data_IF_273054100763
#
_entry.id   IF_273054100763
#
_cell.length_a   1.000
_cell.length_b   1.000
_cell.length_c   1.000
_cell.angle_alpha   90.00
_cell.angle_beta   90.00
_cell.angle_gamma   90.00
#
_symmetry.space_group_name_H-M   'P 1'
#
loop_
_entity.id
_entity.type
_entity.pdbx_description
1 polymer ?
#
# COMPACT_ATOMS: atom_id res chain seq x y z
N UNK A 1 -10.18 2.86 6.94
CA UNK A 1 -11.72 2.77 6.55
C UNK A 1 -12.27 4.15 6.03
N UNK A 2 -12.79 4.90 7.15
CA UNK A 2 -13.01 6.43 6.78
C UNK A 2 -12.02 7.33 6.22
N UNK A 3 -10.87 7.13 5.68
CA UNK A 3 -10.34 8.06 4.58
C UNK A 3 -10.39 7.57 3.58
N UNK A 4 -10.31 6.02 3.15
CA UNK A 4 -11.00 5.85 2.45
C UNK A 4 -12.05 5.82 2.04
N UNK A 5 -12.98 6.04 2.78
CA UNK A 5 -14.64 6.42 2.33
C UNK A 5 -15.00 7.56 1.55
N UNK A 6 -13.89 8.72 2.48
CA UNK A 6 -13.91 10.71 1.97
C UNK A 6 -12.55 10.59 0.60
N UNK A 7 -12.02 9.29 0.29
CA UNK A 7 -11.54 9.53 -0.88
C UNK A 7 -12.40 8.70 -2.14
N UNK A 8 -13.33 7.78 -1.73
CA UNK A 8 -13.95 7.41 -3.08
C UNK A 8 -15.17 7.97 -3.07
N UNK A 9 -15.83 9.34 -2.18
CA UNK A 9 -17.13 9.74 -2.87
C UNK A 9 -17.14 10.28 -3.64
N UNK A 10 -15.77 11.00 -3.00
CA UNK A 10 -15.13 12.33 -4.77
C UNK A 10 -15.20 11.90 -6.05
N UNK A 11 -14.57 10.50 -6.22
CA UNK A 11 -14.28 10.18 -7.66
C UNK A 11 -15.37 9.17 -8.24
N UNK A 12 -16.35 8.81 -7.06
CA UNK A 12 -17.22 8.37 -7.72
C UNK A 12 -18.30 8.71 -8.13
N UNK A 13 -18.66 10.18 -7.57
CA UNK A 13 -19.35 10.81 -8.11
C UNK A 13 -18.61 11.75 -9.06
N UNK A 14 -17.62 11.86 -9.45
CA UNK A 14 -17.05 12.73 -10.29
C UNK A 14 -17.23 11.56 -12.20
N UNK A 15 -17.38 10.73 -11.64
CA UNK A 15 -17.46 9.30 -12.45
C UNK A 15 -18.75 9.24 -13.08
N UNK A 16 -20.28 9.83 -12.11
CA UNK A 16 -21.03 9.42 -12.44
C UNK A 16 -21.35 11.31 -13.20
N UNK A 17 -21.06 12.24 -12.58
CA UNK A 17 -21.82 13.52 -12.99
C UNK A 17 -20.90 13.62 -14.55
N UNK A 18 -19.43 12.66 -14.81
CA UNK A 18 -19.27 12.33 -16.07
C UNK A 18 -19.63 11.91 -17.35
N UNK A 19 -20.45 10.81 -16.80
CA UNK A 19 -21.14 9.81 -17.91
C UNK A 19 -22.46 10.30 -18.10
N UNK A 20 -23.05 11.59 -17.31
CA UNK A 20 -23.82 12.13 -17.62
C UNK A 20 -23.88 13.25 -18.59
N UNK A 21 -23.10 13.94 -18.69
CA UNK A 21 -22.27 14.84 -19.56
C UNK A 21 -21.76 14.78 -20.92
N UNK A 22 -21.26 13.44 -21.27
CA UNK A 22 -20.85 13.33 -22.48
C UNK A 22 -19.08 13.66 -22.65
N UNK A 23 -18.34 14.36 -21.48
CA UNK A 23 -16.91 14.72 -22.28
C UNK A 23 -15.97 13.73 -22.21
N UNK A 24 -15.59 13.73 -23.67
CA UNK A 24 -14.27 12.60 -23.96
C UNK A 24 -13.11 13.11 -23.32
N UNK A 25 -12.63 12.35 -22.67
CA UNK A 25 -11.17 12.66 -22.27
C UNK A 25 -10.65 11.31 -22.81
N UNK A 26 -10.01 12.00 -24.08
CA UNK A 26 -8.81 11.44 -24.65
C UNK A 26 -7.67 11.92 -24.34
N UNK A 27 -6.82 10.68 -23.81
CA UNK A 27 -4.92 11.06 -23.93
C UNK A 27 -4.54 11.02 -22.16
N UNK A 28 -4.16 9.88 -22.38
CA UNK A 28 -2.53 9.63 -21.69
C UNK A 28 -2.16 8.21 -21.06
N UNK A 29 -2.09 7.13 -21.96
CA UNK A 29 -1.70 5.60 -21.78
C UNK A 29 -0.31 5.35 -22.54
N UNK A 30 0.35 6.06 -22.58
CA UNK A 30 1.47 5.33 -22.90
C UNK A 30 1.78 3.96 -22.78
N UNK A 31 1.91 2.95 -23.36
CA UNK A 31 1.96 2.05 -23.93
C UNK A 31 3.17 1.12 -22.68
N UNK A 32 1.76 0.10 -22.14
CA UNK A 32 2.81 -1.17 -21.80
C UNK A 32 3.94 -1.89 -22.73
N UNK A 33 4.06 -1.85 -24.00
CA UNK A 33 4.69 -2.75 -24.69
C UNK A 33 6.22 -2.43 -24.47
N UNK A 34 6.73 -1.34 -24.00
CA UNK A 34 8.15 -1.36 -23.81
C UNK A 34 8.45 -2.58 -22.64
N UNK A 35 7.77 -2.85 -21.63
CA UNK A 35 8.60 -4.09 -20.37
C UNK A 35 8.41 -5.47 -20.95
N UNK A 36 7.78 -5.59 -21.87
CA UNK A 36 7.91 -7.36 -22.31
C UNK A 36 9.27 -7.39 -23.17
N UNK A 37 9.72 -6.48 -23.75
CA UNK A 37 11.13 -6.48 -24.46
C UNK A 37 12.61 -7.26 -23.68
N UNK A 38 12.35 -7.22 -22.72
CA UNK A 38 13.73 -7.25 -21.77
C UNK A 38 13.84 -8.58 -21.16
N UNK A 39 13.19 -9.73 -21.36
CA UNK A 39 13.25 -10.57 -20.90
C UNK A 39 14.48 -11.71 -21.50
N UNK A 40 15.04 -11.32 -22.19
CA UNK A 40 16.14 -12.31 -22.99
C UNK A 40 17.51 -11.53 -22.89
N UNK A 41 18.03 -10.67 -21.88
CA UNK A 41 19.05 -9.71 -21.99
C UNK A 41 20.61 -10.42 -21.03
N UNK A 42 21.05 -10.90 -21.96
CA UNK A 42 22.57 -11.83 -20.92
C UNK A 42 22.94 -10.24 -20.00
N UNK A 43 23.28 -10.48 -18.83
CA UNK A 43 24.03 -8.94 -17.97
C UNK A 43 25.22 -8.63 -17.66
N UNK A 44 26.22 -9.12 -19.11
CA UNK A 44 27.16 -9.07 -19.07
C UNK A 44 28.15 -7.81 -19.11
N UNK A 45 27.06 -6.66 -19.05
CA UNK A 45 27.66 -5.02 -18.79
C UNK A 45 28.32 -3.72 -18.19
N UNK A 46 28.52 -4.72 -17.19
CA UNK A 46 29.98 -4.08 -16.04
C UNK A 46 30.81 -5.00 -15.77
N UNK A 47 31.70 -5.11 -17.11
CA UNK A 47 32.63 -6.32 -17.77
C UNK A 47 33.87 -5.76 -16.63
N UNK A 48 34.29 -6.45 -15.58
CA UNK A 48 35.31 -5.99 -14.67
C UNK A 48 35.66 -4.54 -13.89
N UNK A 49 34.79 -3.87 -13.56
CA UNK A 49 34.10 -2.34 -12.71
C UNK A 49 34.69 -2.35 -11.50
N UNK A 50 35.24 -1.71 -11.00
CA UNK A 50 35.17 -1.20 -9.04
C UNK A 50 34.96 -0.46 -9.24
N UNK A 51 34.17 -0.62 -8.35
CA UNK A 51 32.81 -0.13 -7.46
C UNK A 51 33.02 -0.30 -6.03
N UNK A 52 32.88 1.36 -5.35
CA UNK A 52 32.53 1.71 -3.97
C UNK A 52 31.26 1.79 -3.37
N UNK A 53 31.21 1.31 -2.60
CA UNK A 53 30.19 1.19 -1.80
C UNK A 53 30.00 1.62 0.00
N UNK A 54 29.23 2.51 0.47
CA UNK A 54 29.45 2.98 1.52
C UNK A 54 28.21 1.97 2.94
N UNK A 55 28.96 1.58 3.81
CA UNK A 55 28.40 0.57 4.61
C UNK A 55 28.23 1.14 5.97
N UNK A 56 27.03 1.10 6.56
CA UNK A 56 27.29 1.71 8.31
C UNK A 56 26.56 0.45 8.67
N UNK A 57 26.50 -0.16 9.99
CA UNK A 57 25.95 -0.54 11.06
C UNK A 57 24.62 -0.71 11.37
N UNK A 58 24.20 -1.34 10.87
CA UNK A 58 22.57 -1.18 10.57
C UNK A 58 22.09 -2.92 10.41
N UNK A 59 21.96 -3.24 11.76
CA UNK A 59 21.47 -4.64 11.51
C UNK A 59 20.07 -5.05 11.19
N UNK A 60 19.62 -5.54 10.96
CA UNK A 60 19.88 -7.07 10.29
C UNK A 60 20.72 -6.68 9.16
N UNK A 61 20.51 -5.35 8.62
CA UNK A 61 21.22 -5.29 7.44
C UNK A 61 22.00 -5.29 6.83
N UNK A 62 22.95 -4.68 7.77
CA UNK A 62 24.33 -4.51 7.49
C UNK A 62 24.99 -4.48 9.17
N UNK A 63 25.75 -5.64 9.18
CA UNK A 63 26.25 -6.05 10.42
C UNK A 63 27.40 -6.07 10.46
N UNK A 64 28.66 -4.77 10.80
CA UNK A 64 29.73 -4.79 10.88
C UNK A 64 30.58 -5.72 12.18
N UNK A 65 31.38 -6.60 11.84
CA UNK A 65 32.37 -6.87 12.94
C UNK A 65 33.64 -6.94 12.59
N UNK A 66 34.15 -5.99 13.96
CA UNK A 66 35.79 -6.15 13.80
C UNK A 66 36.26 -6.99 14.22
N UNK A 67 37.34 -7.55 13.20
CA UNK A 67 38.29 -8.51 13.35
C UNK A 67 39.35 -7.98 14.21
N UNK A 68 40.74 -8.89 14.57
CA UNK A 68 41.64 -9.16 15.51
C UNK A 68 42.37 -8.14 14.72
N UNK A 69 42.46 -7.75 13.56
CA UNK A 69 43.81 -7.29 12.74
C UNK A 69 43.31 -5.55 12.72
N UNK A 70 41.92 -5.56 13.71
CA UNK A 70 40.95 -4.04 13.29
C UNK A 70 40.87 -3.51 12.18
N UNK A 71 41.24 -4.78 11.03
CA UNK A 71 39.59 -4.43 9.90
C UNK A 71 38.30 -5.01 10.30
N UNK A 72 37.07 -4.23 9.61
CA UNK A 72 35.85 -4.49 9.28
C UNK A 72 35.38 -5.94 8.52
N UNK A 73 34.93 -6.58 8.69
CA UNK A 73 34.27 -8.00 7.94
C UNK A 73 32.17 -7.25 8.03
N UNK A 74 31.95 -7.29 6.84
CA UNK A 74 30.27 -6.78 6.14
C UNK A 74 29.71 -8.13 6.50
N UNK A 75 28.65 -8.42 7.32
CA UNK A 75 27.74 -9.28 6.92
C UNK A 75 26.22 -8.91 6.88
N UNK A 76 25.24 -9.50 6.47
CA UNK A 76 23.90 -9.49 6.46
C UNK A 76 22.71 -9.65 5.08
N UNK A 77 21.99 -8.72 5.00
CA UNK A 77 20.97 -8.72 3.83
C UNK A 77 21.82 -8.31 2.78
N UNK A 78 22.24 -6.57 2.91
CA UNK A 78 22.84 -5.94 2.29
C UNK A 78 24.12 -6.65 1.27
N UNK A 79 25.67 -7.11 2.05
CA UNK A 79 25.87 -7.91 1.76
C UNK A 79 25.77 -8.81 0.81
N UNK A 80 25.10 -10.06 0.99
CA UNK A 80 24.51 -11.36 -0.32
C UNK A 80 23.27 -10.59 -1.01
N UNK A 81 23.03 -9.25 -1.34
CA UNK A 81 22.80 -8.32 -2.52
C UNK A 81 24.01 -7.95 -3.28
N UNK A 82 24.78 -7.29 -2.75
CA UNK A 82 25.87 -6.85 -3.23
C UNK A 82 26.44 -8.20 -3.93
N UNK A 83 26.63 -9.18 -3.31
CA UNK A 83 27.39 -10.17 -3.89
C UNK A 83 26.97 -10.73 -4.82
N UNK A 84 25.79 -10.73 -4.81
CA UNK A 84 24.71 -11.61 -6.10
C UNK A 84 25.08 -10.51 -7.19
N UNK A 85 24.51 -9.15 -6.80
CA UNK A 85 25.11 -8.37 -7.63
C UNK A 85 26.08 -8.44 -8.41
N UNK A 86 27.45 -8.81 -7.78
CA UNK A 86 28.77 -8.13 -8.15
C UNK A 86 29.02 -9.74 -9.03
N UNK A 87 28.19 -11.13 -8.55
CA UNK A 87 27.86 -12.26 -9.65
C UNK A 87 27.50 -12.62 -11.02
N UNK A 88 26.18 -11.78 -10.88
CA UNK A 88 25.30 -11.30 -12.37
C UNK A 88 25.64 -10.49 -12.84
N UNK A 89 26.53 -8.84 -12.72
CA UNK A 89 26.95 -8.23 -13.31
C UNK A 89 28.50 -8.23 -13.85
N UNK A 90 29.10 -9.04 -12.92
CA UNK A 90 30.48 -9.14 -13.35
C UNK A 90 31.32 -8.06 -13.14
N UNK A 91 31.35 -7.47 -12.24
CA UNK A 91 32.25 -6.39 -11.23
C UNK A 91 32.49 -6.88 -10.21
N UNK A 92 33.47 -6.19 -9.61
CA UNK A 92 34.19 -6.20 -8.27
C UNK A 92 34.14 -5.09 -7.55
N UNK A 93 34.17 -4.92 -6.23
CA UNK A 93 33.67 -3.91 -5.54
C UNK A 93 34.71 -4.21 -4.13
N UNK A 94 34.59 -2.81 -3.47
CA UNK A 94 34.98 -2.07 -2.42
C UNK A 94 34.52 -1.67 -0.97
N UNK A 95 34.20 -1.89 0.26
CA UNK A 95 33.44 -1.13 1.14
C UNK A 95 34.01 -0.32 1.81
N UNK A 96 33.44 0.86 2.01
CA UNK A 96 33.86 1.94 2.67
C UNK A 96 33.00 2.09 4.44
N UNK A 97 33.67 1.81 4.95
CA UNK A 97 32.94 1.11 6.34
C UNK A 97 32.79 2.89 7.12
N UNK A 98 31.52 2.73 7.76
CA UNK A 98 31.27 3.82 8.84
C UNK A 98 30.65 3.23 10.10
N UNK A 99 31.60 3.59 10.87
CA UNK A 99 32.45 4.58 10.87
C UNK A 99 34.10 4.28 10.89
N UNK A 100 35.10 4.92 10.35
CA UNK A 100 36.25 4.99 9.95
C UNK A 100 37.32 5.74 10.51
N UNK A 101 38.40 5.76 11.16
CA UNK A 101 38.97 6.80 11.59
C UNK A 101 39.15 8.14 11.23
N UNK A 102 39.53 8.05 9.16
CA UNK A 102 39.74 9.18 9.20
C UNK A 102 38.32 10.05 8.46
N UNK A 103 37.00 9.46 8.77
CA UNK A 103 35.97 9.99 8.26
C UNK A 103 35.57 10.37 9.60
N UNK A 104 35.69 10.17 10.61
CA UNK A 104 35.14 10.18 12.01
C UNK A 104 35.50 11.66 12.43
N UNK A 105 36.74 12.39 11.82
CA UNK A 105 37.18 13.85 12.12
C UNK A 105 36.69 15.00 10.99
N UNK A 106 36.39 14.19 9.94
CA UNK A 106 35.48 15.11 8.53
C UNK A 106 34.33 15.66 8.51
N UNK A 107 33.35 14.26 9.67
CA UNK A 107 32.00 14.21 9.47
C UNK A 107 31.42 14.39 11.00
N UNK A 108 32.22 14.84 12.37
CA UNK A 108 32.02 14.52 13.58
C UNK A 108 30.97 15.18 13.74
N UNK A 109 29.74 14.96 14.46
CA UNK A 109 28.48 14.96 15.03
C UNK A 109 27.65 14.59 14.25
N UNK A 110 27.50 14.28 12.79
CA UNK A 110 26.83 13.58 11.85
C UNK A 110 25.89 12.67 12.05
N UNK A 111 24.43 12.21 11.19
CA UNK A 111 24.53 11.26 11.38
C UNK A 111 24.72 10.46 10.61
N UNK A 112 25.12 8.93 10.60
CA UNK A 112 25.52 7.90 9.68
C UNK A 112 25.10 7.77 8.16
N UNK A 113 23.72 8.47 8.36
CA UNK A 113 22.90 8.65 6.88
C UNK A 113 23.57 9.91 6.39
N UNK A 114 23.47 10.77 7.55
CA UNK A 114 24.27 12.11 6.58
C UNK A 114 25.56 12.00 5.88
N UNK A 115 26.11 11.41 6.55
CA UNK A 115 27.99 10.81 6.49
C UNK A 115 27.50 10.30 4.67
N UNK A 116 26.86 8.98 4.59
CA UNK A 116 26.33 8.51 3.59
C UNK A 116 25.79 9.01 2.29
N UNK A 117 25.12 10.10 2.88
CA UNK A 117 24.89 11.23 1.85
C UNK A 117 25.68 12.15 1.01
N UNK A 118 26.63 12.36 2.19
CA UNK A 118 27.38 13.68 1.73
C UNK A 118 28.85 12.91 0.78
N UNK A 119 28.97 11.64 1.30
CA UNK A 119 30.24 10.86 0.43
C UNK A 119 29.35 10.32 -1.12
N UNK A 120 27.86 10.72 -1.15
CA UNK A 120 27.34 10.31 -2.04
C UNK A 120 27.19 11.73 -3.11
N UNK A 121 27.38 12.16 -2.41
CA UNK A 121 27.28 13.72 -2.87
C UNK A 121 28.43 14.10 -3.84
N UNK A 122 29.50 14.39 -3.16
CA UNK A 122 30.90 14.51 -3.28
C UNK A 122 31.45 13.17 -4.91
N UNK A 123 30.66 12.31 -4.08
CA UNK A 123 31.41 11.48 -5.56
C UNK A 123 32.46 10.55 -5.13
N UNK A 124 32.61 10.10 -3.77
CA UNK A 124 33.61 9.40 -2.99
C UNK A 124 33.20 8.36 -3.08
N UNK A 125 32.23 7.89 -3.55
CA UNK A 125 31.49 6.11 -3.51
C UNK A 125 30.10 6.19 -4.55
N UNK A 126 30.28 5.00 -5.03
CA UNK A 126 29.37 5.08 -6.20
C UNK A 126 28.14 4.54 -5.88
N UNK A 127 27.87 3.73 -4.58
CA UNK A 127 26.89 3.44 -4.35
C UNK A 127 26.65 3.38 -2.58
N UNK A 128 24.98 3.11 -1.86
CA UNK A 128 24.93 2.78 -0.75
C UNK A 128 25.01 1.54 -0.69
N UNK A 129 25.75 0.50 0.37
CA UNK A 129 25.07 -0.47 0.68
C UNK A 129 24.11 -0.50 1.57
N UNK A 130 23.50 0.65 2.61
CA UNK A 130 22.56 0.95 3.27
C UNK A 130 21.44 1.39 2.80
N UNK A 131 20.91 0.18 2.38
CA UNK A 131 19.39 0.42 2.16
C UNK A 131 18.52 1.72 2.41
N UNK A 132 17.94 2.43 1.42
CA UNK A 132 17.70 3.68 1.33
C UNK A 132 15.99 3.94 1.37
N UNK A 133 15.23 4.36 1.83
CA UNK A 133 13.82 4.43 1.24
C UNK A 133 13.89 5.71 0.30
N UNK A 134 12.87 5.76 -0.62
CA UNK A 134 12.85 6.64 -1.33
C UNK A 134 11.59 7.48 -0.85
N UNK A 135 12.48 8.89 -0.93
CA UNK A 135 11.38 9.73 -0.50
C UNK A 135 11.35 11.01 -1.90
N UNK A 136 10.68 11.88 -2.04
CA UNK A 136 10.35 12.76 -3.41
C UNK A 136 11.22 13.48 -3.09
N UNK A 137 12.10 14.33 -2.22
CA UNK A 137 12.82 15.17 -1.62
C UNK A 137 14.34 14.33 -1.94
N UNK A 138 14.55 13.07 -1.48
CA UNK A 138 15.82 12.46 -2.13
C UNK A 138 15.50 12.11 -3.33
N UNK A 139 14.77 11.68 -4.03
CA UNK A 139 14.58 11.68 -4.95
C UNK A 139 15.23 12.40 -6.56
N UNK A 140 15.08 13.93 -5.68
CA UNK A 140 15.52 14.68 -6.48
C UNK A 140 17.42 15.45 -6.39
N UNK A 141 17.63 14.36 -5.22
CA UNK A 141 19.19 14.60 -5.38
C UNK A 141 19.83 13.14 -5.27
N UNK A 142 19.37 12.34 -5.43
CA UNK A 142 20.02 10.74 -5.88
C UNK A 142 19.23 10.03 -6.59
N UNK A 143 19.73 8.87 -7.13
CA UNK A 143 19.10 7.88 -8.46
C UNK A 143 18.50 6.59 -7.34
N UNK A 144 17.35 6.05 -7.42
CA UNK A 144 17.36 4.84 -6.48
C UNK A 144 17.29 4.07 -7.77
N UNK A 145 17.77 2.89 -7.63
CA UNK A 145 17.49 1.47 -8.04
C UNK A 145 16.36 1.08 -7.36
N UNK A 146 14.84 1.35 -8.33
CA UNK A 146 13.70 0.88 -7.69
C UNK A 146 13.08 -0.60 -7.83
N UNK A 147 11.90 -0.94 -6.95
CA UNK A 147 11.21 -1.72 -7.44
C UNK A 147 9.96 -1.55 -7.74
N UNK A 148 8.60 -0.88 -8.42
CA UNK A 148 7.41 -0.40 -8.16
C UNK A 148 6.57 -1.38 -8.38
N UNK A 149 6.35 -2.51 -7.43
CA UNK A 149 4.58 -2.83 -7.60
C UNK A 149 3.87 -2.39 -6.34
N UNK A 150 2.98 -1.62 -6.70
CA UNK A 150 2.06 -1.42 -5.56
C UNK A 150 1.12 -2.43 -5.09
N UNK A 151 1.49 -3.18 -3.95
CA UNK A 151 0.53 -3.79 -3.18
C UNK A 151 -0.74 -3.86 -3.69
N UNK A 152 -0.99 -4.79 -4.14
CA UNK A 152 -2.46 -5.35 -4.76
C UNK A 152 -3.59 -4.37 -3.63
N UNK A 153 -3.54 -3.25 -4.41
CA UNK A 153 -4.61 -2.07 -3.90
C UNK A 153 -6.27 -2.65 -3.57
N UNK A 154 -6.61 -3.09 -2.13
CA UNK A 154 -8.26 -3.17 -2.27
C UNK A 154 -9.06 -3.05 -3.46
N UNK A 155 -8.47 -1.80 -3.90
CA UNK A 155 -9.47 -1.10 -4.85
C UNK A 155 -9.56 -1.65 -6.13
N UNK A 156 -8.25 -2.57 -6.08
CA UNK A 156 -8.11 -3.43 -7.77
C UNK A 156 -9.59 -3.88 -7.99
N UNK A 157 -9.95 -5.40 -6.56
CA UNK A 157 -10.50 -5.59 -5.63
C UNK A 157 -12.41 -4.99 -6.80
N UNK A 158 -12.44 -3.85 -5.97
CA UNK A 158 -13.40 -3.15 -6.06
C UNK A 158 -13.76 -2.98 -7.57
N UNK A 159 -12.94 -2.34 -8.66
CA UNK A 159 -12.80 -2.24 -9.86
C UNK A 159 -13.27 -3.64 -10.52
N UNK A 160 -12.62 -4.73 -10.32
CA UNK A 160 -12.89 -5.84 -11.00
C UNK A 160 -14.67 -6.22 -10.68
N UNK A 161 -14.95 -6.17 -9.65
CA UNK A 161 -16.53 -6.18 -9.56
C UNK A 161 -16.97 -5.65 -10.20
N UNK A 162 -16.96 -4.25 -10.22
CA UNK A 162 -17.77 -2.78 -10.78
C UNK A 162 -17.92 -3.36 -12.72
N UNK A 163 -16.64 -3.91 -12.62
CA UNK A 163 -16.40 -4.42 -14.26
C UNK A 163 -17.76 -5.85 -14.57
N UNK A 164 -17.01 -6.12 -13.36
CA UNK A 164 -17.89 -7.42 -14.10
C UNK A 164 -19.40 -7.60 -13.52
N UNK A 165 -20.12 -6.51 -12.85
CA UNK A 165 -21.48 -6.21 -13.27
C UNK A 165 -21.79 -5.52 -14.32
N UNK A 166 -21.05 -4.85 -14.81
CA UNK A 166 -20.78 -3.98 -16.19
C UNK A 166 -20.76 -5.26 -17.33
N UNK A 167 -20.14 -5.74 -17.54
CA UNK A 167 -19.87 -7.15 -18.21
C UNK A 167 -21.27 -8.34 -18.48
N UNK A 168 -21.99 -8.28 -17.16
CA UNK A 168 -23.66 -8.95 -16.74
C UNK A 168 -24.14 -8.80 -17.58
N UNK A 169 -24.07 -7.07 -17.33
CA UNK A 169 -25.59 -6.48 -17.92
C UNK A 169 -25.53 -6.59 -19.43
N UNK A 170 -24.41 -6.19 -20.12
CA UNK A 170 -23.97 -6.16 -21.64
C UNK A 170 -24.47 -7.59 -22.34
N UNK A 171 -23.95 -8.46 -21.61
CA UNK A 171 -24.43 -10.35 -22.22
C UNK A 171 -25.64 -9.99 -21.49
N UNK A 172 -26.68 -9.62 -20.74
CA UNK A 172 -27.94 -9.71 -20.32
C UNK A 172 -28.70 -9.09 -21.51
N UNK A 173 -28.04 -8.38 -21.65
CA UNK A 173 -28.97 -6.93 -22.92
C UNK A 173 -28.28 -7.44 -24.10
N UNK A 174 -27.60 -7.89 -24.87
CA UNK A 174 -26.83 -8.49 -26.02
C UNK A 174 -27.70 -10.15 -26.41
N UNK A 175 -27.67 -10.60 -24.97
CA UNK A 175 -28.69 -12.19 -24.95
C UNK A 175 -30.32 -11.54 -25.36
N UNK A 176 -30.68 -11.02 -24.36
CA UNK A 176 -31.96 -10.29 -24.76
C UNK A 176 -32.51 -9.60 -25.78
N UNK A 177 -31.78 -9.24 -26.63
CA UNK A 177 -31.49 -8.35 -28.04
C UNK A 177 -31.70 -9.36 -28.73
N UNK A 178 -30.61 -10.58 -29.07
CA UNK A 178 -30.26 -11.67 -30.15
C UNK A 178 -31.70 -12.67 -29.89
N UNK A 179 -32.17 -12.90 -29.08
CA UNK A 179 -33.41 -13.31 -28.59
C UNK A 179 -34.49 -12.83 -29.36
N UNK A 180 -34.92 -11.48 -29.16
CA UNK A 180 -36.39 -10.86 -29.48
C UNK A 180 -36.13 -10.94 -31.32
N UNK A 181 -34.50 -10.89 -31.62
CA UNK A 181 -34.51 -10.49 -33.30
C UNK A 181 -34.75 -11.92 -34.05
N UNK A 182 -33.98 -12.79 -33.27
CA UNK A 182 -33.75 -14.28 -34.38
C UNK A 182 -35.31 -15.29 -33.61
N UNK A 183 -36.13 -15.10 -32.60
CA UNK A 183 -37.16 -15.82 -32.81
C UNK A 183 -38.39 -14.08 -32.03
N UNK A 184 -39.00 -13.95 -33.11
CA UNK A 184 -40.38 -12.91 -32.85
C UNK A 184 -41.36 -14.24 -32.37
N UNK A 185 -41.28 -14.24 -30.94
CA UNK A 185 -42.49 -14.98 -30.41
C UNK A 185 -43.62 -15.19 -31.25
N UNK A 186 -43.52 -16.49 -31.48
CA UNK A 186 -45.11 -17.04 -31.78
C UNK A 186 -46.61 -16.86 -31.14
N UNK A 187 -46.85 -15.62 -31.19
CA UNK A 187 -48.46 -15.45 -30.68
C UNK A 187 -48.81 -15.86 -29.47
N UNK A 188 -47.99 -15.66 -28.50
CA UNK A 188 -48.33 -16.76 -27.05
C UNK A 188 -48.65 -15.55 -25.65
N UNK A 189 -48.45 -14.18 -26.04
CA UNK A 189 -48.19 -13.17 -25.04
C UNK A 189 -48.09 -12.10 -25.49
N UNK A 190 -49.42 -11.50 -26.48
CA UNK A 190 -49.78 -9.76 -26.69
C UNK A 190 -50.10 -9.24 -25.60
N UNK A 191 -49.28 -8.95 -24.36
CA UNK A 191 -49.55 -7.90 -23.65
C UNK A 191 -49.60 -6.63 -24.20
N UNK A 192 -50.14 -5.51 -23.94
CA UNK A 192 -49.79 -4.47 -24.68
C UNK A 192 -48.52 -3.41 -23.46
N UNK A 193 -47.67 -4.15 -23.21
CA UNK A 193 -46.16 -3.64 -22.62
C UNK A 193 -45.95 -2.94 -24.26
N UNK A 194 -45.10 -1.71 -24.10
CA UNK A 194 -44.77 -0.89 -24.72
C UNK A 194 -43.44 -1.13 -24.98
N UNK A 195 -42.38 -1.34 -26.24
CA UNK A 195 -40.86 -1.83 -26.96
C UNK A 195 -40.36 -0.66 -25.91
N UNK A 196 -39.88 -1.03 -24.81
CA UNK A 196 -38.56 -1.28 -23.96
C UNK A 196 -37.33 -0.22 -24.76
N UNK A 197 -37.42 0.70 -24.45
CA UNK A 197 -35.64 0.42 -24.96
C UNK A 197 -34.26 -0.02 -24.72
N UNK A 198 -33.21 -0.29 -25.03
CA UNK A 198 -32.71 -1.15 -24.83
C UNK A 198 -31.83 -0.41 -23.57
N UNK A 199 -32.09 0.73 -23.23
CA UNK A 199 -31.17 1.35 -22.47
C UNK A 199 -32.48 1.21 -21.09
N UNK A 200 -34.02 0.83 -21.32
CA UNK A 200 -34.40 0.43 -19.75
C UNK A 200 -34.22 -1.07 -19.92
N UNK A 201 -34.32 -1.73 -20.42
CA UNK A 201 -34.02 -3.13 -20.44
C UNK A 201 -32.37 -3.57 -19.95
N UNK A 202 -31.27 -2.33 -19.92
CA UNK A 202 -30.15 -2.43 -19.42
C UNK A 202 -30.60 -2.07 -18.08
N UNK A 203 -31.07 -1.32 -17.71
CA UNK A 203 -31.64 -0.60 -16.63
C UNK A 203 -32.19 -1.59 -15.43
N UNK A 204 -32.88 -2.29 -16.28
CA UNK A 204 -33.49 -3.85 -15.31
C UNK A 204 -32.97 -4.50 -14.71
N UNK A 205 -31.99 -4.76 -16.14
CA UNK A 205 -30.87 -6.09 -15.82
C UNK A 205 -29.45 -5.61 -14.74
N UNK A 206 -29.34 -3.97 -14.72
CA UNK A 206 -28.80 -3.90 -13.81
C UNK A 206 -29.14 -3.79 -12.38
N UNK A 207 -30.56 -3.54 -12.55
CA UNK A 207 -31.05 -3.43 -10.80
C UNK A 207 -30.93 -4.86 -10.62
N UNK A 208 -31.07 -6.11 -11.23
CA UNK A 208 -31.27 -7.43 -11.10
C UNK A 208 -30.04 -7.79 -10.53
N UNK A 209 -29.12 -7.14 -11.22
CA UNK A 209 -27.35 -7.74 -10.85
C UNK A 209 -26.66 -7.55 -9.84
N UNK A 210 -27.35 -6.02 -9.08
CA UNK A 210 -26.95 -5.61 -7.92
C UNK A 210 -28.14 -6.21 -6.97
N UNK A 211 -29.49 -6.61 -6.69
CA UNK A 211 -30.34 -7.05 -6.49
C UNK A 211 -29.75 -8.78 -5.73
N UNK A 212 -28.88 -9.62 -6.57
CA UNK A 212 -28.40 -10.81 -6.39
C UNK A 212 -27.00 -10.50 -5.55
N UNK A 213 -26.30 -9.66 -5.56
CA UNK A 213 -25.23 -9.30 -4.83
C UNK A 213 -25.63 -8.32 -3.41
N UNK A 214 -26.68 -7.84 -3.45
CA UNK A 214 -27.25 -7.71 -2.40
C UNK A 214 -27.97 -8.49 -1.67
N UNK A 215 -28.26 -9.81 -1.90
CA UNK A 215 -28.97 -11.23 -1.40
C UNK A 215 -30.89 -10.94 -1.19
N UNK A 216 -30.72 -9.67 -2.15
CA UNK A 216 -32.72 -8.98 -2.08
C UNK A 216 -33.23 -9.91 -2.89
N UNK A 217 -32.93 -10.85 -3.73
CA UNK A 217 -33.23 -11.52 -5.04
C UNK A 217 -33.95 -10.78 -6.05
N UNK A 218 -34.90 -11.23 -7.06
CA UNK A 218 -35.75 -10.92 -7.74
C UNK A 218 -36.27 -11.15 -9.25
N UNK A 219 -37.64 -10.95 -9.23
CA UNK A 219 -37.48 -11.45 -10.71
C UNK A 219 -37.98 -10.78 -12.06
N UNK A 220 -36.91 -11.24 -12.80
CA UNK A 220 -36.97 -11.11 -14.27
C UNK A 220 -37.36 -12.03 -15.07
N UNK A 221 -38.62 -11.68 -15.98
CA UNK A 221 -39.31 -13.23 -16.87
C UNK A 221 -37.91 -13.15 -17.92
N UNK A 222 -37.56 -14.69 -17.51
CA UNK A 222 -36.27 -15.61 -18.25
C UNK A 222 -36.65 -16.66 -18.30
N UNK A 223 -37.39 -16.93 -19.40
CA UNK A 223 -38.18 -18.26 -19.52
C UNK A 223 -36.65 -19.60 -20.23
N UNK A 224 -35.81 -18.79 -20.88
CA UNK A 224 -34.95 -19.83 -21.33
C UNK A 224 -33.70 -20.40 -20.78
N UNK A 225 -33.29 -21.91 -20.64
CA UNK A 225 -32.40 -22.16 -20.34
C UNK A 225 -31.00 -21.51 -20.28
N UNK A 226 -30.65 -21.03 -21.12
CA UNK A 226 -29.03 -20.15 -21.37
C UNK A 226 -28.90 -19.19 -20.75
N UNK A 227 -30.25 -18.20 -20.04
CA UNK A 227 -30.52 -17.01 -19.20
C UNK A 227 -30.26 -18.01 -17.73
N UNK A 228 -30.90 -18.72 -17.55
CA UNK A 228 -31.06 -19.14 -16.33
C UNK A 228 -29.47 -19.85 -15.59
N UNK A 229 -28.81 -20.75 -16.96
CA UNK A 229 -27.26 -21.08 -16.67
C UNK A 229 -26.45 -19.71 -16.36
N UNK A 230 -26.54 -18.73 -17.36
CA UNK A 230 -25.78 -17.42 -16.86
C UNK A 230 -26.06 -17.22 -15.42
N UNK A 231 -27.21 -16.65 -14.94
CA UNK A 231 -27.78 -16.03 -14.00
C UNK A 231 -27.67 -17.27 -12.64
N UNK A 232 -27.37 -18.39 -12.95
CA UNK A 232 -26.92 -19.55 -11.73
C UNK A 232 -25.31 -19.21 -11.94
N UNK A 233 -24.55 -19.28 -12.94
CA UNK A 233 -23.11 -18.94 -12.39
C UNK A 233 -22.96 -17.48 -11.93
N UNK A 234 -23.33 -16.37 -12.35
CA UNK A 234 -23.53 -15.12 -11.50
C UNK A 234 -24.17 -15.51 -9.68
N UNK A 235 -24.74 -16.00 -9.31
CA UNK A 235 -25.63 -16.07 -8.11
C UNK A 235 -24.60 -16.95 -7.46
N UNK A 236 -23.62 -17.79 -8.30
CA UNK A 236 -22.74 -18.66 -7.20
C UNK A 236 -21.60 -17.80 -7.62
N UNK A 237 -20.86 -16.80 -8.40
CA UNK A 237 -19.84 -16.28 -7.70
C UNK A 237 -20.17 -15.06 -6.85
N UNK A 238 -21.67 -14.74 -6.90
CA UNK A 238 -21.93 -13.12 -5.61
C UNK A 238 -22.20 -14.04 -4.90
N UNK A 239 -22.61 -15.47 -4.18
CA UNK A 239 -22.42 -15.81 -3.10
C UNK A 239 -21.14 -15.69 -2.58
N UNK A 240 -20.19 -16.65 -3.38
CA UNK A 240 -19.30 -16.75 -2.82
C UNK A 240 -18.31 -15.25 -2.36
N UNK A 241 -18.61 -14.36 -3.17
CA UNK A 241 -18.09 -13.10 -3.20
C UNK A 241 -18.51 -12.61 -1.39
N UNK A 242 -20.07 -12.23 -1.25
CA UNK A 242 -20.41 -11.76 -0.41
C UNK A 242 -20.26 -12.27 0.93
N UNK A 243 -20.25 -13.83 0.88
CA UNK A 243 -19.74 -15.11 2.43
C UNK A 243 -18.34 -14.28 2.17
N UNK A 244 -17.59 -14.35 1.31
CA UNK A 244 -16.02 -14.16 1.70
C UNK A 244 -15.96 -12.86 2.48
N UNK A 245 -16.55 -11.94 1.62
CA UNK A 245 -16.64 -10.11 2.32
C UNK A 245 -17.42 -10.19 3.88
N UNK A 246 -18.56 -10.96 3.90
CA UNK A 246 -18.91 -11.36 5.15
C UNK A 246 -18.18 -12.05 6.49
N UNK A 247 -17.47 -12.20 6.31
CA UNK A 247 -16.80 -13.25 6.74
C UNK A 247 -15.84 -12.62 7.09
N UNK A 248 -14.84 -12.09 6.32
CA UNK A 248 -13.80 -11.05 6.39
C UNK A 248 -14.11 -9.85 7.34
N UNK A 249 -15.07 -9.17 7.13
CA UNK A 249 -15.82 -8.36 8.19
C UNK A 249 -16.26 -8.35 9.09
N UNK A 250 -16.57 -9.72 9.54
CA UNK A 250 -17.10 -10.38 10.74
C UNK A 250 -15.42 -10.54 11.46
N UNK A 251 -14.84 -10.94 11.05
CA UNK A 251 -13.29 -11.62 11.37
C UNK A 251 -12.82 -10.04 12.01
N UNK A 252 -12.98 -9.10 11.07
CA UNK A 252 -12.27 -7.39 11.35
C UNK A 252 -13.40 -7.14 13.11
N UNK A 253 -14.31 -7.07 12.84
CA UNK A 253 -15.42 -6.75 14.07
C UNK A 253 -14.83 -7.33 15.16
N UNK A 254 -14.80 -8.28 15.34
CA UNK A 254 -15.15 -9.61 15.99
C UNK A 254 -13.71 -9.91 16.91
N UNK A 255 -12.69 -9.38 15.31
CA UNK A 255 -11.35 -8.84 16.36
C UNK A 255 -11.21 -8.05 17.45
N UNK A 256 -11.08 -8.59 19.01
CA UNK A 256 -11.16 -7.75 20.15
C UNK A 256 -9.75 -6.66 19.48
N UNK A 257 -10.46 -5.57 19.32
CA UNK A 257 -9.44 -4.08 19.39
C UNK A 257 -9.31 -4.01 21.17
N UNK A 258 -8.21 -5.08 21.23
CA UNK A 258 -7.57 -4.83 22.19
C UNK A 258 -7.18 -3.11 22.49
N UNK A 259 -7.43 -2.42 23.45
CA UNK A 259 -6.75 -1.24 23.78
C UNK A 259 -5.54 -1.80 24.08
N UNK A 260 -4.17 -1.77 23.94
CA UNK A 260 -2.95 -1.94 24.67
C UNK A 260 -1.83 -1.05 24.68
N UNK A 261 -0.93 -1.61 25.41
CA UNK A 261 0.31 -0.70 25.38
C UNK A 261 0.46 -0.13 23.81
N UNK A 262 1.19 1.12 24.01
CA UNK A 262 1.09 1.80 22.95
C UNK A 262 1.91 1.58 21.53
N UNK A 263 0.41 1.19 20.30
CA UNK A 263 0.65 0.43 19.45
C UNK A 263 0.66 1.20 18.25
N UNK A 264 -0.53 2.48 18.37
CA UNK A 264 -0.27 3.38 17.11
C UNK A 264 0.52 4.67 17.35
N UNK A 265 0.86 5.43 16.71
CA UNK A 265 1.43 6.67 16.70
C UNK A 265 0.85 7.89 17.69
N UNK A 266 -0.79 7.49 17.28
CA UNK A 266 -1.43 8.34 17.70
C UNK A 266 -1.63 7.44 19.33
N UNK A 267 -1.61 6.74 20.16
CA UNK A 267 -1.28 5.97 21.16
C UNK A 267 -0.08 6.76 21.84
N UNK A 268 0.84 6.91 21.39
CA UNK A 268 2.47 7.42 21.12
C UNK A 268 2.80 8.71 21.69
N UNK A 269 1.62 9.98 20.75
CA UNK A 269 1.51 10.88 21.25
C UNK A 269 0.73 11.36 22.20
N UNK A 270 -0.29 10.85 22.52
CA UNK A 270 -1.28 10.56 23.74
C UNK A 270 -0.47 10.28 25.17
N UNK A 271 0.67 9.47 24.99
CA UNK A 271 1.14 9.11 25.99
C UNK A 271 1.95 10.07 26.51
N UNK A 272 1.93 10.09 28.30
CA UNK A 272 3.23 11.17 28.73
C UNK A 272 3.98 9.98 29.32
N UNK A 273 4.12 8.72 29.90
CA UNK A 273 5.13 7.97 30.15
C UNK A 273 6.39 7.50 29.22
N UNK A 274 5.92 7.26 28.24
CA UNK A 274 6.92 7.20 27.09
C UNK A 274 7.33 8.13 25.91
N UNK A 275 8.30 8.66 25.93
CA UNK A 275 9.04 9.52 25.02
C UNK A 275 9.04 8.87 23.68
N UNK A 276 9.08 9.92 22.83
CA UNK A 276 9.63 9.38 21.33
C UNK A 276 11.11 9.65 21.36
N UNK A 277 11.84 8.88 20.49
CA UNK A 277 13.43 8.98 19.96
C UNK A 277 13.29 8.78 18.50
N UNK A 278 14.17 9.92 18.04
CA UNK A 278 13.83 9.79 16.37
C UNK A 278 15.75 9.60 15.88
N UNK A 279 15.81 8.87 14.96
CA UNK A 279 17.62 8.94 14.40
C UNK A 279 17.55 10.30 13.31
N UNK A 280 18.27 10.68 13.39
CA UNK A 280 18.31 12.02 12.61
C UNK A 280 19.09 11.52 11.15
N UNK A 281 18.00 12.09 10.13
CA UNK A 281 18.16 12.26 8.68
C UNK A 281 17.50 11.06 8.64
N UNK A 282 16.64 10.00 9.43
CA UNK A 282 15.85 8.93 9.21
C UNK A 282 14.82 9.44 8.28
N UNK A 283 13.95 8.23 7.23
CA UNK A 283 13.08 9.05 7.04
C UNK A 283 11.97 9.54 7.34
N UNK A 284 11.45 8.79 8.82
CA UNK A 284 10.61 8.93 9.87
C UNK A 284 10.89 10.55 10.69
N UNK A 285 12.07 10.82 10.73
CA UNK A 285 12.55 12.12 11.31
C UNK A 285 12.19 13.27 10.64
N UNK A 286 12.65 13.32 8.89
CA UNK A 286 12.49 13.90 7.62
C UNK A 286 11.00 14.25 7.89
N UNK A 287 9.40 13.16 7.68
CA UNK A 287 8.38 13.28 7.70
C UNK A 287 8.20 13.92 9.03
N UNK A 288 8.24 13.36 10.37
CA UNK A 288 7.47 14.16 11.14
C UNK A 288 7.88 15.83 11.66
N UNK A 289 9.20 15.85 11.47
CA UNK A 289 9.90 17.17 11.05
C UNK A 289 8.91 18.35 10.07
N UNK A 290 8.67 17.95 9.40
CA UNK A 290 8.19 18.65 7.99
C UNK A 290 6.41 18.69 8.59
N UNK A 291 5.80 17.53 9.19
CA UNK A 291 4.29 17.83 9.63
C UNK A 291 4.09 19.00 10.04
N UNK A 292 3.04 19.34 9.37
CA UNK A 292 2.15 21.05 9.55
C UNK A 292 0.90 20.18 10.60
N UNK A 293 0.71 19.40 10.48
CA UNK A 293 -0.63 19.34 11.27
C UNK A 293 -0.83 17.68 11.74
N UNK A 294 -1.45 16.99 12.61
CA UNK A 294 -1.88 15.65 12.85
C UNK A 294 -0.90 15.33 13.97
N UNK A 295 -1.06 13.30 14.03
CA UNK A 295 0.02 12.77 14.78
C UNK A 295 1.57 13.23 15.16
N UNK A 296 1.78 12.95 13.82
CA UNK A 296 3.55 13.20 13.33
C UNK A 296 3.90 15.09 13.79
N UNK A 297 2.89 15.54 13.85
CA UNK A 297 3.47 17.38 14.24
C UNK A 297 4.13 16.90 15.66
N UNK A 298 2.72 16.29 16.61
CA UNK A 298 2.49 16.39 18.10
C UNK A 298 4.15 16.28 18.74
N UNK A 299 4.38 14.52 17.59
CA UNK A 299 5.67 14.20 17.91
C UNK A 299 7.34 14.36 17.47
N UNK A 300 7.20 15.33 16.43
CA UNK A 300 8.06 16.29 15.80
C UNK A 300 8.22 17.62 17.24
N UNK A 301 7.27 17.90 17.58
CA UNK A 301 7.52 19.20 18.63
C UNK A 301 7.60 18.47 20.07
N UNK A 302 7.41 17.24 20.43
CA UNK A 302 8.07 16.54 21.61
C UNK A 302 9.48 16.19 21.90
N UNK A 303 9.81 16.04 19.73
CA UNK A 303 11.42 15.82 19.79
C UNK A 303 12.24 17.37 19.94
N UNK A 304 11.60 18.38 19.56
CA UNK A 304 12.16 19.49 19.20
C UNK A 304 12.28 20.18 20.60
N UNK A 305 11.27 20.25 21.73
CA UNK A 305 11.25 20.46 22.81
C UNK A 305 12.78 19.85 23.30
N UNK A 306 12.63 18.45 22.85
CA UNK A 306 13.88 17.43 23.98
C UNK A 306 14.83 17.15 22.95
N UNK A 307 15.94 18.01 22.45
CA UNK A 307 17.39 17.78 21.73
C UNK A 307 17.94 16.50 21.64
N UNK A 308 18.05 15.99 22.95
CA UNK A 308 18.73 14.51 23.48
C UNK A 308 17.67 13.69 22.89
N UNK A 309 17.04 13.46 22.33
CA UNK A 309 15.57 12.39 21.51
C UNK A 309 15.79 12.64 20.15
N UNK A 310 16.44 13.68 19.73
CA UNK A 310 16.87 13.72 18.24
C UNK A 310 18.57 12.74 18.22
N UNK A 311 18.45 11.63 17.34
CA UNK A 311 19.38 10.62 17.60
C UNK A 311 21.14 10.29 16.26
N UNK A 312 21.79 10.72 16.65
CA UNK A 312 22.78 11.02 15.62
C UNK A 312 23.30 9.60 14.57
N UNK A 313 23.01 8.58 15.96
CA UNK A 313 23.89 7.24 16.12
C UNK A 313 22.58 6.19 16.58
N UNK A 314 22.72 4.88 15.84
CA UNK A 314 22.08 3.76 16.54
C UNK A 314 21.62 3.20 17.98
N UNK A 315 23.48 2.69 18.20
CA UNK A 315 24.06 2.53 19.26
C UNK A 315 23.33 3.28 20.55
N UNK A 316 23.58 4.87 20.80
CA UNK A 316 22.84 5.67 21.44
C UNK A 316 21.36 5.27 21.44
N UNK A 317 21.22 5.09 20.30
CA UNK A 317 19.18 4.90 20.64
C UNK A 317 19.08 3.67 21.56
N UNK A 318 19.65 2.68 20.90
CA UNK A 318 20.09 1.19 21.81
C UNK A 318 19.83 1.86 23.47
N UNK A 319 20.75 2.55 23.62
CA UNK A 319 21.07 2.55 25.41
C UNK A 319 20.06 3.67 25.84
N UNK A 320 19.31 4.05 25.24
CA UNK A 320 18.55 4.80 25.79
C UNK A 320 16.53 4.16 26.02
N UNK A 321 16.38 3.12 25.17
CA UNK A 321 15.59 1.93 25.28
C UNK A 321 15.79 1.01 25.51
N UNK A 322 17.17 1.61 26.42
CA UNK A 322 17.55 0.23 27.59
C UNK A 322 17.02 0.97 28.95
N UNK A 323 17.55 1.98 29.18
CA UNK A 323 17.40 2.48 30.16
C UNK A 323 16.01 3.36 30.77
N UNK A 324 15.32 3.48 29.60
CA UNK A 324 14.03 5.19 29.75
C UNK A 324 13.27 4.27 29.30
N UNK A 325 12.20 4.82 29.64
CA UNK A 325 11.02 4.72 28.92
C UNK A 325 10.61 5.41 28.18
N UNK A 326 11.33 4.71 26.44
CA UNK A 326 11.26 5.37 24.69
C UNK A 326 10.46 4.66 23.83
N UNK A 327 10.34 4.84 23.09
CA UNK A 327 9.82 4.36 21.77
C UNK A 327 10.61 4.99 20.60
N UNK A 328 10.95 3.65 19.53
CA UNK A 328 11.74 4.42 18.66
C UNK A 328 11.42 3.93 17.04
N UNK A 329 10.29 4.85 16.51
CA UNK A 329 9.83 4.49 15.53
C UNK A 329 10.67 4.68 14.53
N UNK A 330 10.83 3.04 13.84
CA UNK A 330 12.03 2.95 12.82
C UNK A 330 11.27 1.54 11.89
N UNK A 331 12.21 0.77 10.90
CA UNK A 331 11.41 0.26 10.30
C UNK A 331 11.22 -1.74 10.85
N UNK A 332 10.37 -1.98 11.00
CA UNK A 332 9.85 -2.79 11.89
C UNK A 332 11.02 -4.24 11.45
N UNK A 333 11.51 -4.44 10.45
CA UNK A 333 12.54 -5.39 10.56
C UNK A 333 13.81 -5.20 11.32
N UNK A 334 14.18 -4.00 11.25
CA UNK A 334 14.80 -3.81 12.18
C UNK A 334 14.55 -3.78 13.95
N UNK A 335 13.12 -3.65 13.74
CA UNK A 335 12.42 -3.52 15.63
C UNK A 335 12.51 -4.98 15.95
N UNK A 336 11.92 -5.80 14.97
CA UNK A 336 12.15 -7.24 15.18
C UNK A 336 13.43 -8.31 15.11
N UNK A 337 14.37 -7.94 14.41
CA UNK A 337 15.79 -8.59 14.49
C UNK A 337 16.23 -8.16 16.40
N UNK A 338 15.99 -6.80 16.66
CA UNK A 338 16.65 -6.00 17.80
C UNK A 338 15.79 -6.76 18.93
N UNK A 339 14.63 -6.89 18.75
CA UNK A 339 13.43 -7.96 19.62
C UNK A 339 14.09 -9.22 19.90
N UNK A 340 14.48 -9.69 18.60
CA UNK A 340 15.12 -11.24 18.63
C UNK A 340 16.26 -11.14 19.18
N UNK A 341 17.35 -10.57 18.66
CA UNK A 341 18.46 -10.64 19.67
C UNK A 341 18.92 -10.57 21.07
N UNK A 342 18.06 -9.54 21.22
CA UNK A 342 17.66 -9.19 23.19
C UNK A 342 17.20 -10.60 23.85
N UNK A 343 16.18 -11.14 23.30
CA UNK A 343 15.74 -12.40 24.02
C UNK A 343 16.46 -13.33 23.50
N UNK A 344 17.46 -13.85 22.54
CA UNK A 344 18.60 -14.54 22.95
C UNK A 344 19.85 -14.67 23.77
N UNK A 345 19.49 -13.19 24.30
CA UNK A 345 20.53 -12.81 24.82
C UNK A 345 20.13 -12.85 26.56
N UNK A 346 18.81 -12.58 26.69
CA UNK A 346 18.56 -12.08 28.09
C UNK A 346 17.45 -13.37 28.90
N UNK A 347 16.83 -14.18 27.34
CA UNK A 347 16.16 -15.03 27.51
C UNK A 347 14.59 -14.86 27.63
N UNK A 348 14.28 -13.44 28.03
CA UNK A 348 13.03 -12.95 28.64
C UNK A 348 12.91 -11.44 27.29
N UNK A 349 11.33 -11.39 27.06
CA UNK A 349 10.75 -10.24 26.30
C UNK A 349 10.55 -9.22 26.62
N UNK A 350 11.90 -8.43 26.63
CA UNK A 350 11.47 -7.26 27.54
C UNK A 350 10.94 -5.87 26.62
N UNK A 351 11.63 -5.94 25.53
CA UNK A 351 11.02 -5.44 24.47
C UNK A 351 10.00 -6.08 23.99
N UNK A 352 8.92 -5.01 23.21
CA UNK A 352 7.96 -5.05 22.41
C UNK A 352 8.12 -4.38 20.88
N UNK A 353 7.84 -4.88 20.01
CA UNK A 353 7.47 -3.95 18.97
C UNK A 353 6.23 -3.95 18.26
N UNK A 354 5.63 -2.68 18.12
CA UNK A 354 4.12 -2.70 17.63
C UNK A 354 3.61 -3.06 16.45
N UNK A 355 2.36 -3.04 15.94
CA UNK A 355 1.84 -3.47 14.76
C UNK A 355 2.86 -2.43 13.91
N UNK A 356 3.36 -2.77 11.99
CA UNK A 356 3.73 -1.76 10.85
C UNK A 356 2.25 -0.98 11.20
N UNK A 357 3.37 0.14 10.75
CA UNK A 357 2.54 1.63 10.52
C UNK A 357 2.12 1.52 8.70
N UNK A 358 1.07 1.69 8.12
CA UNK A 358 0.68 1.69 6.81
C UNK A 358 1.16 2.61 5.88
N UNK A 359 3.00 2.14 5.99
CA UNK A 359 3.88 3.12 5.51
C UNK A 359 4.71 1.61 4.66
N UNK A 360 3.98 1.39 3.35
CA UNK A 360 4.91 0.81 2.28
C UNK A 360 5.86 0.84 1.83
N UNK A 361 7.13 1.37 2.71
CA UNK A 361 8.42 1.40 2.33
C UNK A 361 9.55 0.61 1.75
N UNK A 362 9.93 0.70 0.90
CA UNK A 362 10.70 -0.36 0.05
C UNK A 362 12.30 -0.22 0.47
N UNK A 363 12.83 -1.20 0.44
CA UNK A 363 14.96 -0.80 0.50
C UNK A 363 14.92 -0.54 -0.64
N UNK A 364 15.73 0.50 -1.42
CA UNK A 364 16.38 0.53 -2.69
C UNK A 364 17.67 1.02 -2.03
N UNK A 365 18.28 0.27 -3.56
CA UNK A 365 19.83 1.33 -3.94
C UNK A 365 20.13 2.44 -4.07
N UNK A 366 20.78 3.28 -3.01
CA UNK A 366 21.07 4.93 -3.15
C UNK A 366 22.51 5.12 -4.21
N UNK A 367 22.42 5.87 -4.94
CA UNK A 367 23.29 6.04 -5.86
C UNK A 367 23.47 7.47 -6.33
N UNK A 368 24.67 8.13 -6.50
CA UNK A 368 24.57 9.36 -6.94
C UNK A 368 23.64 10.15 -8.23
N UNK A 369 23.03 11.25 -8.11
CA UNK A 369 22.75 11.20 -9.53
C UNK A 369 22.84 11.12 -10.45
N UNK A 370 21.87 10.67 -11.86
CA UNK A 370 22.35 10.59 -12.96
C UNK A 370 23.65 9.39 -13.01
N UNK A 371 23.19 8.37 -12.15
CA UNK A 371 24.63 7.41 -12.66
C UNK A 371 23.97 6.45 -13.70
N UNK A 372 25.13 6.01 -14.31
CA UNK A 372 24.85 5.22 -15.14
C UNK A 372 24.37 3.76 -15.04
N UNK A 373 24.79 3.59 -13.43
CA UNK A 373 24.57 2.38 -12.70
C UNK A 373 23.33 1.73 -12.44
N UNK A 374 22.25 2.87 -12.68
CA UNK A 374 20.96 3.27 -11.57
C UNK A 374 20.17 2.22 -12.39
N UNK A 375 20.17 1.84 -14.04
CA UNK A 375 18.96 1.31 -15.03
C UNK A 375 19.34 -0.27 -14.94
N UNK A 376 20.88 -0.64 -14.30
CA UNK A 376 21.56 -1.85 -14.58
C UNK A 376 21.24 -2.47 -13.51
N UNK A 377 21.32 -2.05 -12.09
CA UNK A 377 21.31 -2.10 -10.96
C UNK A 377 19.46 -2.26 -10.54
N UNK A 378 18.41 -1.54 -11.13
CA UNK A 378 17.05 -1.23 -11.63
C UNK A 378 16.42 -2.81 -12.08
N UNK A 379 17.06 -3.14 -13.16
CA UNK A 379 16.54 -4.46 -13.78
C UNK A 379 16.94 -6.15 -12.63
N UNK A 380 18.66 -5.96 -12.41
CA UNK A 380 19.15 -7.10 -11.94
C UNK A 380 18.41 -7.16 -10.54
N UNK A 381 17.89 -6.03 -9.76
CA UNK A 381 17.05 -5.86 -8.66
C UNK A 381 15.66 -6.43 -8.81
N UNK A 382 15.16 -6.01 -9.67
CA UNK A 382 13.65 -7.13 -10.25
C UNK A 382 14.18 -8.41 -10.51
N UNK A 383 14.51 -9.10 -10.91
CA UNK A 383 15.15 -10.51 -11.24
C UNK A 383 15.30 -10.95 -9.83
N UNK A 384 15.87 -10.00 -8.85
CA UNK A 384 16.46 -11.27 -7.26
C UNK A 384 14.87 -10.81 -7.09
N UNK A 385 14.00 -10.30 -6.75
CA UNK A 385 12.86 -10.03 -6.41
C UNK A 385 11.78 -11.02 -7.37
N UNK A 386 11.76 -11.67 -8.73
CA UNK A 386 11.11 -12.38 -9.46
C UNK A 386 11.45 -13.71 -8.78
N UNK A 387 12.61 -13.97 -8.93
CA UNK A 387 13.57 -15.31 -7.99
C UNK A 387 13.05 -15.33 -6.18
N UNK A 388 12.35 -14.30 -5.79
CA UNK A 388 12.36 -14.42 -4.11
C UNK A 388 13.35 -14.18 -3.33
N UNK A 389 14.70 -14.06 -4.05
CA UNK A 389 15.62 -13.99 -3.16
C UNK A 389 15.62 -12.84 -1.67
N UNK A 390 14.85 -11.86 -1.74
CA UNK A 390 14.61 -10.80 -0.87
C UNK A 390 14.09 -11.43 0.24
N UNK A 391 12.87 -12.21 -0.20
CA UNK A 391 12.27 -12.27 1.52
C UNK A 391 13.29 -13.50 2.12
N UNK A 392 13.83 -14.22 0.87
CA UNK A 392 14.73 -15.59 1.56
C UNK A 392 15.68 -14.90 2.17
N UNK A 393 16.07 -14.00 1.64
CA UNK A 393 17.96 -13.22 2.45
C UNK A 393 17.34 -12.82 3.83
N UNK A 394 16.43 -12.21 4.07
CA UNK A 394 15.23 -12.12 4.54
C UNK A 394 15.00 -12.56 6.37
N UNK A 395 14.22 -14.05 5.96
CA UNK A 395 14.35 -14.54 6.74
C UNK A 395 15.70 -15.47 7.10
N UNK A 396 16.63 -15.65 6.40
CA UNK A 396 18.10 -16.03 7.41
C UNK A 396 18.75 -15.12 7.50
N UNK A 397 18.47 -14.57 7.32
CA UNK A 397 19.40 -13.06 8.24
C UNK A 397 18.61 -12.60 9.67
N UNK A 398 17.16 -13.09 9.92
CA UNK A 398 16.73 -12.06 11.15
C UNK A 398 16.75 -13.21 11.87
N UNK A 399 17.24 -13.22 12.91
CA UNK A 399 16.94 -14.13 14.21
C UNK A 399 15.61 -14.34 14.84
N UNK A 400 14.72 -15.85 14.87
CA UNK A 400 14.09 -16.12 15.18
C UNK A 400 14.00 -16.29 16.93
N UNK A 401 12.74 -15.27 17.03
CA UNK A 401 11.92 -15.33 18.62
C UNK A 401 10.47 -15.33 19.00
N UNK A 402 9.99 -16.59 18.60
CA UNK A 402 8.85 -16.50 18.36
C UNK A 402 7.99 -16.43 19.46
N UNK A 403 8.46 -16.54 20.66
CA UNK A 403 8.19 -16.26 21.74
C UNK A 403 7.47 -15.03 22.35
N UNK A 404 8.15 -14.04 21.76
CA UNK A 404 8.39 -12.10 21.84
C UNK A 404 6.70 -11.99 21.22
N UNK A 405 6.90 -12.43 19.77
CA UNK A 405 6.38 -12.19 18.46
C UNK A 405 4.83 -12.85 18.64
N UNK A 406 4.47 -14.34 19.67
CA UNK A 406 3.21 -15.08 19.69
C UNK A 406 2.49 -13.58 20.74
N UNK A 407 1.44 -13.03 19.75
CA UNK A 407 0.43 -12.34 20.60
C UNK A 407 -0.15 -13.73 21.47
N UNK A 408 0.31 -13.95 22.24
CA UNK A 408 -0.64 -14.42 23.65
C UNK A 408 -1.77 -13.54 23.44
N UNK A 409 -2.88 -14.05 23.63
CA UNK A 409 -4.37 -13.50 23.23
C UNK A 409 -4.01 -13.19 25.17
N UNK A 410 -3.89 -11.63 25.25
CA UNK A 410 -4.14 -11.35 26.59
C UNK A 410 -5.62 -10.95 27.36
N UNK A 411 -5.47 -12.33 27.94
CA UNK A 411 -6.90 -12.56 28.64
C UNK A 411 -7.24 -11.86 29.60
N UNK A 412 -6.60 -10.35 29.47
CA UNK A 412 -7.10 -9.45 30.38
C UNK A 412 -7.12 -7.99 29.26
N UNK A 413 -7.09 -7.78 27.82
CA UNK A 413 -7.84 -7.17 27.09
C UNK A 413 -9.03 -6.70 26.89
N UNK A 414 -9.66 -5.94 28.08
CA UNK A 414 -11.19 -5.67 27.64
C UNK A 414 -11.26 -5.36 25.74
N UNK A 415 -12.94 -6.40 25.42
CA UNK A 415 -13.13 -5.99 24.09
C UNK A 415 -14.01 -4.94 24.08
N UNK A 416 -13.20 -4.02 23.24
CA UNK A 416 -13.73 -2.63 23.01
C UNK A 416 -15.08 -2.39 22.43
N UNK A 417 -16.25 -2.95 22.71
CA UNK A 417 -17.88 -2.79 22.19
C UNK A 417 -17.36 -1.72 20.77
N UNK A 418 -18.36 -2.66 19.88
CA UNK A 418 -18.58 -1.51 18.83
C UNK A 418 -18.90 -0.27 18.73
N UNK A 419 -18.44 0.51 18.40
CA UNK A 419 -18.43 2.01 18.50
C UNK A 419 -19.33 2.61 17.51
N UNK A 420 -20.34 4.00 17.24
CA UNK A 420 -20.53 4.28 16.54
C UNK A 420 -19.65 5.01 15.50
N UNK A 421 -18.33 5.12 15.79
CA UNK A 421 -17.12 5.95 14.74
C UNK A 421 -17.31 4.52 14.27
N UNK A 422 -17.36 3.06 14.25
CA UNK A 422 -16.92 2.34 13.29
C UNK A 422 -17.94 2.14 11.99
N UNK A 423 -18.82 2.33 12.70
CA UNK A 423 -19.98 2.46 11.70
C UNK A 423 -20.87 3.79 10.76
N UNK A 424 -19.48 5.04 11.42
CA UNK A 424 -19.94 6.17 10.82
C UNK A 424 -19.67 6.09 9.22
N UNK A 425 -19.01 5.35 8.67
CA UNK A 425 -18.81 5.50 7.05
C UNK A 425 -20.24 4.88 6.84
N UNK A 426 -20.60 3.84 7.06
CA UNK A 426 -22.10 3.26 6.37
C UNK A 426 -22.49 4.51 6.46
N UNK A 427 -23.49 4.94 7.47
CA UNK A 427 -24.26 5.79 7.98
C UNK A 427 -23.81 6.83 6.43
N UNK A 428 -22.79 7.55 6.74
CA UNK A 428 -22.25 8.59 5.66
C UNK A 428 -22.66 8.10 4.18
N UNK A 429 -22.56 7.01 3.65
CA UNK A 429 -23.01 6.56 2.41
C UNK A 429 -24.68 6.34 2.31
N UNK A 430 -24.95 5.68 3.35
CA UNK A 430 -26.45 5.90 3.49
C UNK A 430 -27.36 6.96 3.04
N UNK A 431 -26.53 8.11 4.10
CA UNK A 431 -27.00 9.41 3.80
C UNK A 431 -27.04 10.16 2.50
N UNK A 432 -25.86 10.06 1.82
CA UNK A 432 -25.61 10.87 0.83
C UNK A 432 -26.39 9.55 -0.53
N UNK A 433 -26.36 8.41 -0.78
CA UNK A 433 -27.53 8.20 -1.32
C UNK A 433 -28.38 8.03 -1.28
N UNK A 434 -29.42 8.09 -0.32
CA UNK A 434 -30.77 8.82 -0.14
C UNK A 434 -30.87 10.57 -0.34
N UNK A 435 -29.97 10.87 -0.45
CA UNK A 435 -29.81 12.39 -0.82
C UNK A 435 -29.88 12.57 -2.45
N UNK A 436 -28.91 12.03 -3.25
CA UNK A 436 -28.97 11.68 -4.22
C UNK A 436 -30.63 11.31 -4.90
N UNK A 437 -30.68 10.36 -4.41
CA UNK A 437 -32.26 9.75 -4.81
C UNK A 437 -33.39 10.50 -4.36
N UNK A 438 -33.38 11.45 -3.52
CA UNK A 438 -34.23 12.57 -3.20
C UNK A 438 -33.99 13.59 -4.59
N UNK A 439 -32.75 14.05 -4.71
CA UNK A 439 -32.38 14.82 -5.50
C UNK A 439 -32.74 14.54 -7.06
N UNK A 440 -32.92 13.14 -7.55
CA UNK A 440 -33.50 12.26 -8.82
C UNK A 440 -34.83 12.62 -8.67
N UNK A 441 -35.46 12.37 -7.64
CA UNK A 441 -37.01 12.55 -7.36
C UNK A 441 -37.26 14.18 -8.19
N UNK A 442 -36.98 14.93 -7.48
CA UNK A 442 -37.35 15.99 -7.87
C UNK A 442 -36.87 16.41 -8.99
N UNK A 443 -35.93 16.28 -9.54
CA UNK A 443 -35.41 16.65 -10.82
C UNK A 443 -36.80 16.11 -12.17
N UNK A 444 -36.59 14.66 -11.91
CA UNK A 444 -37.53 13.90 -12.54
C UNK A 444 -38.95 14.67 -12.72
N UNK A 445 -39.73 14.89 -11.37
CA UNK A 445 -40.87 15.76 -11.40
C UNK A 445 -40.68 17.46 -12.35
N UNK A 446 -39.28 17.98 -12.33
CA UNK A 446 -39.58 19.27 -12.82
C UNK A 446 -39.46 19.21 -14.09
N UNK A 447 -38.55 18.29 -14.53
CA UNK A 447 -38.36 18.09 -16.27
C UNK A 447 -40.09 17.60 -16.48
N UNK A 448 -40.74 16.78 -16.04
CA UNK A 448 -41.79 16.54 -16.10
C UNK A 448 -42.67 17.11 -15.97
N UNK A 449 -42.71 18.47 -14.96
CA UNK A 449 -43.74 19.72 -15.39
C UNK A 449 -43.31 20.54 -16.39
N UNK A 450 -42.00 20.93 -16.59
CA UNK A 450 -41.32 21.45 -17.57
C UNK A 450 -42.52 20.62 -19.34
N UNK A 451 -42.35 19.52 -19.19
CA UNK A 451 -42.76 18.55 -20.26
C UNK A 451 -43.62 18.96 -20.72
N UNK A 452 -44.86 18.09 -19.74
CA UNK A 452 -46.53 18.68 -19.90
C UNK A 452 -46.65 20.24 -19.98
N UNK A 453 -46.28 21.84 -19.24
CA UNK A 453 -46.28 22.67 -19.76
C UNK A 453 -45.82 22.92 -21.30
N UNK A 454 -45.02 22.49 -21.83
CA UNK A 454 -44.32 22.81 -23.61
C UNK A 454 -45.27 21.70 -24.69
N UNK A 455 -46.02 20.39 -23.81
CA UNK A 455 -47.08 20.11 -24.14
C UNK A 455 -48.50 20.51 -24.35
N UNK A 456 -48.42 21.49 -23.16
CA UNK A 456 -49.94 21.94 -23.30
C UNK A 456 -50.11 22.93 -23.88
N UNK A 457 -48.83 23.94 -24.42
CA UNK A 457 -48.53 25.10 -25.52
C UNK A 457 -48.44 24.67 -26.78
N UNK A 458 -48.02 23.42 -27.08
CA UNK A 458 -48.10 22.81 -28.36
C UNK A 458 -49.41 22.71 -29.26
N UNK A 459 -50.14 22.42 -27.91
CA UNK A 459 -51.33 21.70 -28.38
C UNK A 459 -53.07 22.67 -28.49
N UNK A 460 -52.66 23.58 -27.91
CA UNK A 460 -53.29 25.03 -27.89
C UNK A 460 -53.32 25.98 -28.75
#
# INVERSE_FOLDING_TARGET
MQELISRLAFPIMFITINCYLGVAATDAFSSPAAALGAINQNFDRLNGAHLKFAVAHVPPSNVLTKGPDGNYTHTGISALFIDWLAEKLNFTFAYLFIPNNTLGAKYENMSEFAIIFSLLNNKEVDGSAVPAIATPKRKQLYDFAYFMFSDPHAIVVWLCILLAMVVMVCLLTVLSTIYSRFMPSTKFFKTNEPKRSIWQTAGCYAIYVINIITNQGGSVPGSRFSFRVLMGAWLLAAMVLVNSYSGTVVSYLTAPKMMPSINTLEDLAASQDVGVIVLDNAVFAQDAMEATSGTLKILADQVRHHPDRLLNNIPKGITLLETGHYALPFLQTFCNDFVAKHFKKEGNCRFKTTDPITSSAFFSLLLPKNSKLTSEFYLAQIKAWEMGLPPYWMKISIQQAPKCFNKKRSEAAKKKPIGMDDLFGAFLILSVGLGLATIAIFMENFISCFQRKALAVRNG
#
